data_IF_761795508178
#
_entry.id   IF_761795508178
#
_cell.length_a   1.000
_cell.length_b   1.000
_cell.length_c   1.000
_cell.angle_alpha   90.00
_cell.angle_beta   90.00
_cell.angle_gamma   90.00
#
_symmetry.space_group_name_H-M   'P 1'
#
loop_
_entity.id
_entity.type
_entity.pdbx_description
1 polymer ?
#
# COMPACT_ATOMS: atom_id res chain seq x y z
N UNK A 1 15.45 -33.05 -10.10
CA UNK A 1 14.30 -32.22 -10.77
C UNK A 1 14.32 -31.35 -9.36
N UNK A 2 15.67 -30.14 -9.32
CA UNK A 2 14.99 -29.14 -8.03
C UNK A 2 13.99 -28.62 -8.02
N UNK A 3 13.23 -29.08 -6.64
CA UNK A 3 11.69 -28.66 -6.31
C UNK A 3 12.09 -27.23 -6.63
N UNK A 4 10.64 -26.87 -7.02
CA UNK A 4 10.06 -25.44 -7.13
C UNK A 4 9.02 -25.41 -6.21
N UNK A 5 8.83 -24.12 -5.63
CA UNK A 5 7.40 -23.57 -5.14
C UNK A 5 6.78 -22.75 -5.29
N UNK A 6 5.18 -23.11 -5.82
CA UNK A 6 4.75 -22.46 -6.57
C UNK A 6 3.09 -22.00 -6.07
N UNK A 7 3.16 -20.72 -6.12
CA UNK A 7 2.27 -20.02 -5.57
C UNK A 7 0.59 -20.62 -6.02
N UNK A 8 -0.04 -20.92 -5.16
CA UNK A 8 -1.31 -21.72 -5.54
C UNK A 8 -2.27 -20.93 -6.18
N UNK A 9 -3.28 -20.73 -7.11
CA UNK A 9 -4.41 -20.43 -8.32
C UNK A 9 -4.83 -19.61 -7.45
N UNK A 10 -5.40 -20.23 -6.51
CA UNK A 10 -6.39 -19.39 -5.51
C UNK A 10 -5.99 -18.40 -4.15
N UNK A 11 -4.46 -18.07 -4.09
CA UNK A 11 -3.81 -16.82 -3.45
C UNK A 11 -3.75 -15.73 -3.93
N UNK A 12 -4.29 -14.36 -3.28
CA UNK A 12 -4.11 -13.26 -4.18
C UNK A 12 -2.44 -12.62 -2.81
N UNK A 13 -2.17 -12.03 -4.02
CA UNK A 13 -0.88 -11.08 -3.43
C UNK A 13 -1.10 -9.35 -3.47
N UNK A 14 -1.47 -8.94 -2.25
CA UNK A 14 -1.88 -7.38 -1.42
C UNK A 14 -0.58 -6.79 -1.47
N UNK A 15 -0.14 -5.80 -2.07
CA UNK A 15 1.04 -5.30 -1.56
C UNK A 15 0.58 -4.04 -0.67
N UNK A 16 1.23 -3.76 0.47
CA UNK A 16 0.93 -2.90 1.53
C UNK A 16 1.71 -1.53 1.67
N UNK A 17 1.43 -0.28 2.00
CA UNK A 17 2.26 0.25 2.81
C UNK A 17 1.87 0.68 4.21
N UNK A 18 2.64 0.48 5.03
CA UNK A 18 1.82 0.61 6.87
C UNK A 18 1.04 -0.34 7.05
N UNK A 19 0.98 -1.29 6.50
CA UNK A 19 0.30 -2.28 6.43
C UNK A 19 -1.33 -2.05 5.88
N UNK A 20 -1.58 -0.88 5.06
CA UNK A 20 -2.65 -0.79 4.20
C UNK A 20 -2.70 -1.40 2.48
N UNK A 21 -3.52 -1.11 2.24
CA UNK A 21 -3.57 -1.81 0.16
C UNK A 21 -2.91 -0.46 -0.16
N UNK A 22 -2.01 -0.82 -1.04
CA UNK A 22 -1.49 0.04 -2.00
C UNK A 22 -1.26 0.04 -3.04
N UNK A 23 -1.38 0.15 -4.00
CA UNK A 23 -0.53 0.41 -5.16
C UNK A 23 1.11 0.64 -5.43
N UNK A 24 1.96 -0.24 -5.79
CA UNK A 24 3.20 0.08 -6.09
C UNK A 24 4.05 1.33 -5.98
N UNK A 25 3.35 2.12 -6.67
CA UNK A 25 3.54 3.58 -7.28
C UNK A 25 3.34 4.85 -6.01
N UNK A 26 2.48 3.97 -5.09
CA UNK A 26 2.18 5.10 -4.07
C UNK A 26 3.25 5.15 -2.90
N UNK A 27 4.09 4.92 -3.35
CA UNK A 27 5.54 4.84 -2.16
C UNK A 27 6.53 5.95 -2.23
N UNK A 28 5.84 6.71 -3.29
CA UNK A 28 6.33 8.44 -3.56
C UNK A 28 6.12 8.91 -2.33
N UNK A 29 7.17 9.50 -1.48
CA UNK A 29 7.65 9.46 -0.39
C UNK A 29 6.25 10.68 -0.08
N UNK A 30 5.95 12.12 -0.51
CA UNK A 30 4.97 13.04 -0.12
C UNK A 30 3.89 12.25 -0.28
N UNK A 31 3.20 11.47 -1.05
CA UNK A 31 1.96 10.59 -1.23
C UNK A 31 1.87 9.47 0.12
N UNK A 32 3.21 9.02 0.51
CA UNK A 32 3.27 8.09 1.51
C UNK A 32 3.14 9.24 2.61
N UNK A 33 3.77 9.73 2.75
CA UNK A 33 3.47 10.75 3.80
C UNK A 33 2.03 11.12 4.07
N UNK A 34 1.10 12.00 3.37
CA UNK A 34 0.05 11.91 3.02
C UNK A 34 -1.07 11.03 3.62
N UNK A 35 -0.76 9.77 2.74
CA UNK A 35 -1.20 8.77 2.89
C UNK A 35 -1.65 8.26 4.34
N UNK A 36 -0.02 8.17 5.07
CA UNK A 36 0.18 7.49 6.38
C UNK A 36 -0.44 9.06 7.12
N UNK A 37 -0.49 9.84 7.27
CA UNK A 37 -1.09 11.05 8.59
C UNK A 37 -2.71 10.62 8.14
N UNK A 38 -3.20 10.42 6.61
CA UNK A 38 -4.62 10.22 6.89
C UNK A 38 -4.99 8.41 7.55
N UNK A 39 -4.15 7.60 7.18
CA UNK A 39 -4.23 6.51 8.04
C UNK A 39 -4.08 6.36 9.58
N UNK A 40 -3.38 7.36 9.75
CA UNK A 40 -3.38 7.26 11.53
C UNK A 40 -4.26 8.13 12.43
N UNK A 41 -5.30 9.03 11.44
CA UNK A 41 -6.34 9.58 11.63
C UNK A 41 -7.60 8.51 11.75
N UNK A 42 -7.55 7.81 10.53
CA UNK A 42 -8.81 6.49 10.83
C UNK A 42 -8.81 5.55 11.98
N UNK A 43 -7.01 5.16 12.15
CA UNK A 43 -6.80 4.25 12.97
C UNK A 43 -6.88 4.94 14.33
N UNK A 44 -6.89 6.17 14.70
CA UNK A 44 -7.08 6.79 15.90
C UNK A 44 -8.67 6.98 16.51
N UNK A 45 -9.40 6.82 14.82
CA UNK A 45 -10.68 7.35 15.55
C UNK A 45 -11.47 5.56 15.68
N UNK A 46 -10.54 4.84 14.78
CA UNK A 46 -10.82 3.59 14.98
C UNK A 46 -10.73 2.86 16.84
N UNK A 47 -9.49 3.17 17.23
CA UNK A 47 -9.53 3.03 19.04
C UNK A 47 -10.17 3.33 19.45
N UNK A 48 -10.84 4.87 19.42
CA UNK A 48 -11.61 5.63 20.08
C UNK A 48 -13.05 4.85 19.97
N UNK A 49 -13.78 4.47 19.02
CA UNK A 49 -14.98 4.60 18.39
C UNK A 49 -15.29 3.35 17.35
N UNK A 50 -14.46 1.91 17.79
CA UNK A 50 -14.42 0.82 17.18
C UNK A 50 -15.89 0.92 16.83
N UNK A 51 -16.97 0.23 17.76
CA UNK A 51 -18.52 -0.30 17.41
C UNK A 51 -18.98 0.88 16.32
N UNK A 52 -18.92 2.42 16.30
CA UNK A 52 -19.35 3.27 14.86
C UNK A 52 -18.60 2.94 14.13
N UNK A 53 -17.03 2.08 13.96
CA UNK A 53 -16.81 2.25 12.41
C UNK A 53 -17.67 0.71 12.41
N UNK A 54 -17.68 -0.12 12.91
CA UNK A 54 -18.51 -1.35 11.98
C UNK A 54 -19.74 -0.96 11.98
N UNK A 55 -20.68 -0.31 12.81
CA UNK A 55 -22.26 0.07 12.56
C UNK A 55 -22.02 0.80 11.18
N UNK A 56 -20.58 1.38 10.96
CA UNK A 56 -20.84 2.34 9.35
C UNK A 56 -20.32 1.66 8.18
N UNK A 57 -19.43 0.87 8.70
CA UNK A 57 -18.94 -0.13 7.82
C UNK A 57 -20.07 -1.23 7.42
N UNK A 58 -20.70 -1.73 7.93
CA UNK A 58 -21.92 -2.46 7.41
C UNK A 58 -23.24 -1.72 6.62
N UNK A 59 -22.51 -0.20 7.00
CA UNK A 59 -23.99 0.60 5.82
C UNK A 59 -23.82 0.75 4.77
N UNK A 60 -24.29 0.26 3.34
CA UNK A 60 -24.22 0.70 2.34
C UNK A 60 -24.02 1.60 2.01
N UNK A 61 -24.84 2.94 2.17
CA UNK A 61 -24.80 4.28 1.74
C UNK A 61 -23.35 4.95 2.07
N UNK A 62 -22.46 4.25 2.81
CA UNK A 62 -21.29 4.76 3.77
C UNK A 62 -20.18 4.12 3.24
N UNK A 63 -20.17 2.74 2.44
CA UNK A 63 -19.71 1.85 2.06
C UNK A 63 -18.01 2.80 1.46
N UNK A 64 -17.23 2.64 1.54
CA UNK A 64 -16.00 3.26 1.14
C UNK A 64 -14.79 4.53 1.89
N UNK A 65 -16.14 5.22 2.69
CA UNK A 65 -16.13 6.37 3.56
C UNK A 65 -14.41 5.55 4.58
N UNK A 66 -14.15 6.51 4.74
CA UNK A 66 -13.15 6.62 6.22
C UNK A 66 -13.88 5.71 7.35
N UNK A 67 -14.15 4.49 7.22
CA UNK A 67 -14.01 3.64 8.29
C UNK A 67 -13.44 2.27 8.17
N UNK A 68 -12.37 2.10 9.14
CA UNK A 68 -12.52 0.74 9.05
C UNK A 68 -13.35 -0.31 9.00
N UNK A 69 -12.86 -1.26 7.79
CA UNK A 69 -14.20 -2.99 7.81
C UNK A 69 -14.01 -4.28 8.31
N UNK A 70 -14.41 -4.72 8.74
CA UNK A 70 -14.40 -6.06 9.18
C UNK A 70 -13.48 -6.29 9.91
N UNK A 71 -13.35 -5.64 11.07
CA UNK A 71 -12.87 -5.18 12.36
C UNK A 71 -13.17 -4.52 13.65
N UNK A 72 -13.25 -5.11 14.88
CA UNK A 72 -14.39 -4.68 16.30
C UNK A 72 -13.30 -4.09 17.09
N UNK A 73 -13.96 -4.41 18.25
CA UNK A 73 -13.08 -3.99 19.62
C UNK A 73 -12.04 -4.51 20.06
N UNK A 74 -12.43 -6.09 19.36
CA UNK A 74 -11.22 -7.01 19.89
C UNK A 74 -10.19 -6.77 19.07
N UNK A 75 -9.75 -5.97 18.09
CA UNK A 75 -8.48 -5.40 17.07
C UNK A 75 -8.36 -4.37 17.68
N UNK A 76 -8.58 -3.42 18.98
CA UNK A 76 -8.32 -2.14 19.43
C UNK A 76 -6.66 -2.28 19.72
N UNK A 77 -6.34 -3.30 20.60
CA UNK A 77 -5.16 -3.61 21.18
C UNK A 77 -4.02 -3.58 19.68
N UNK A 78 -4.37 -4.79 18.87
CA UNK A 78 -3.74 -4.66 17.89
C UNK A 78 -3.57 -3.55 16.75
N UNK A 79 -4.62 -2.43 17.13
CA UNK A 79 -4.51 -0.93 16.12
C UNK A 79 -4.06 -0.02 16.70
N UNK A 80 -3.88 -0.14 17.67
CA UNK A 80 -3.01 0.95 18.87
C UNK A 80 -1.41 0.50 18.40
N UNK A 81 -0.99 -0.49 18.67
CA UNK A 81 0.12 -1.34 18.13
C UNK A 81 0.66 -0.95 16.82
N UNK A 82 -0.19 -0.86 15.97
CA UNK A 82 0.23 -0.21 14.21
C UNK A 82 0.01 1.26 14.65
N UNK A 83 -0.60 1.71 15.01
CA UNK A 83 -0.21 3.85 15.65
C UNK A 83 1.44 3.82 15.76
N UNK A 84 1.30 3.16 17.50
CA UNK A 84 2.90 3.21 17.38
C UNK A 84 3.77 3.07 16.43
N UNK A 85 3.38 1.71 15.51
CA UNK A 85 4.77 1.57 14.84
C UNK A 85 4.84 2.70 13.77
N UNK A 86 3.43 2.97 13.29
CA UNK A 86 2.99 4.51 12.04
C UNK A 86 3.81 5.35 12.77
N UNK A 87 3.60 6.39 13.89
CA UNK A 87 4.27 7.06 14.29
C UNK A 87 5.23 6.98 13.96
N UNK A 88 6.35 5.76 14.98
CA UNK A 88 7.91 5.64 14.74
C UNK A 88 8.78 5.37 13.64
N UNK A 89 8.01 4.79 12.72
CA UNK A 89 8.77 4.38 11.67
C UNK A 89 8.20 5.72 10.47
N UNK A 90 6.86 6.29 10.55
CA UNK A 90 6.97 7.04 9.79
C UNK A 90 7.40 8.83 10.34
N UNK A 91 8.09 8.58 11.19
CA UNK A 91 8.26 10.27 12.04
C UNK A 91 9.31 11.14 10.51
N UNK A 92 9.83 10.71 9.82
CA UNK A 92 10.81 11.64 8.86
C UNK A 92 9.32 12.02 7.79
N UNK A 93 8.23 11.24 7.51
CA UNK A 93 7.44 11.24 5.98
C UNK A 93 6.17 12.54 7.03
N UNK A 94 5.76 12.53 8.02
CA UNK A 94 4.94 13.34 8.61
C UNK A 94 5.88 14.44 8.85
N UNK A 95 6.58 14.60 8.99
CA UNK A 95 7.99 16.48 9.08
C UNK A 95 7.66 16.90 7.41
N UNK A 96 7.63 15.86 6.45
CA UNK A 96 7.58 15.93 5.02
C UNK A 96 6.53 16.82 4.91
N UNK A 97 5.24 15.64 5.40
CA UNK A 97 3.73 16.43 5.18
C UNK A 97 3.81 18.21 5.44
N UNK A 98 4.35 17.95 6.58
CA UNK A 98 3.76 19.11 7.61
C UNK A 98 4.52 20.71 6.78
N UNK A 99 5.60 20.06 6.17
CA UNK A 99 6.53 20.98 5.35
C UNK A 99 5.64 21.43 3.84
N UNK A 100 5.55 20.68 3.35
CA UNK A 100 4.63 20.64 1.61
C UNK A 100 3.48 21.67 2.34
N UNK A 101 2.46 20.96 3.05
CA UNK A 101 1.34 22.00 3.89
C UNK A 101 1.98 23.34 4.42
N UNK A 102 3.04 23.70 4.91
CA UNK A 102 3.59 25.02 5.05
C UNK A 102 3.99 25.59 3.56
N UNK A 103 4.59 24.68 2.88
CA UNK A 103 4.66 25.45 1.27
C UNK A 103 3.46 25.86 0.83
N UNK A 104 2.54 25.39 0.71
CA UNK A 104 1.01 25.14 0.16
C UNK A 104 1.07 26.29 0.69
N UNK A 105 0.43 26.64 1.91
CA UNK A 105 0.02 28.11 2.49
C UNK A 105 0.92 29.27 2.16
N UNK A 106 2.34 29.36 2.41
CA UNK A 106 2.92 30.24 1.89
C UNK A 106 2.41 30.37 0.52
N UNK A 107 2.57 29.84 -0.64
CA UNK A 107 2.19 29.97 -2.35
C UNK A 107 1.11 30.47 -2.23
N UNK A 108 -0.11 30.25 -0.81
CA UNK A 108 -1.38 30.37 -1.23
C UNK A 108 -1.62 32.24 -1.45
N UNK A 109 -0.96 32.68 -0.69
CA UNK A 109 -0.62 34.24 -0.23
C UNK A 109 0.17 34.67 -1.26
N UNK A 110 0.48 34.18 -2.97
CA UNK A 110 1.18 34.88 -3.77
C UNK A 110 0.00 35.24 -5.00
N UNK A 111 0.14 36.86 -5.35
CA UNK A 111 -0.83 37.23 -6.12
C UNK A 111 -0.70 37.46 -7.83
N UNK A 112 -0.19 36.61 -8.31
CA UNK A 112 0.37 36.69 -9.58
C UNK A 112 1.78 37.13 -9.80
N UNK A 113 2.73 37.78 -8.79
CA UNK A 113 3.81 38.42 -9.56
C UNK A 113 5.05 37.70 -9.63
N UNK A 114 6.12 38.42 -8.89
CA UNK A 114 7.61 37.47 -8.54
C UNK A 114 7.50 36.35 -7.66
N UNK A 115 7.96 35.17 -8.06
CA UNK A 115 7.92 33.90 -7.55
C UNK A 115 9.13 34.11 -6.20
N UNK A 116 10.25 35.19 -6.68
CA UNK A 116 11.84 35.17 -5.90
C UNK A 116 11.79 35.40 -4.40
N UNK A 117 10.98 35.99 -4.18
CA UNK A 117 10.65 36.13 -2.44
C UNK A 117 9.78 34.85 -1.47
N UNK A 118 9.46 34.18 -2.50
CA UNK A 118 8.85 32.86 -1.86
C UNK A 118 9.71 31.60 -1.29
N UNK A 119 11.07 31.97 -2.40
CA UNK A 119 12.05 30.90 -1.98
C UNK A 119 12.74 30.76 -0.92
N UNK A 120 13.04 32.17 -0.28
CA UNK A 120 13.75 32.25 0.95
C UNK A 120 12.56 31.50 1.98
N UNK A 121 11.10 31.68 1.79
CA UNK A 121 10.11 30.78 2.74
C UNK A 121 9.94 29.09 2.47
N UNK A 122 10.96 29.13 1.57
CA UNK A 122 10.70 27.32 1.45
C UNK A 122 11.47 26.23 2.64
N UNK A 123 10.75 25.52 2.95
CA UNK A 123 10.72 25.14 4.44
C UNK A 123 12.33 24.01 4.00
N UNK A 124 13.09 24.01 5.16
CA UNK A 124 14.54 23.73 4.92
C UNK A 124 14.68 22.17 4.30
N UNK A 125 13.85 21.65 4.73
CA UNK A 125 13.67 19.99 4.02
C UNK A 125 13.56 20.04 2.57
N UNK A 126 13.05 21.59 1.46
CA UNK A 126 12.37 21.41 0.80
C UNK A 126 13.54 22.07 -0.13
N UNK A 127 14.22 22.56 0.48
CA UNK A 127 15.09 23.40 -0.63
C UNK A 127 15.97 22.45 -1.13
N UNK A 128 15.87 22.87 -3.05
CA UNK A 128 16.43 22.06 -4.25
C UNK A 128 15.79 21.15 -4.37
N UNK A 129 14.56 20.55 -3.78
CA UNK A 129 13.66 19.81 -3.93
C UNK A 129 12.33 20.28 -4.42
N UNK A 130 12.07 21.17 -4.94
CA UNK A 130 10.81 21.78 -5.39
C UNK A 130 10.92 22.98 -6.26
N UNK A 131 10.87 23.66 -7.23
CA UNK A 131 10.05 24.58 -8.25
C UNK A 131 9.18 25.49 -7.85
N UNK A 132 9.31 26.69 -7.72
CA UNK A 132 8.13 27.35 -7.38
C UNK A 132 7.60 28.16 -8.85
N UNK A 133 6.25 27.86 -9.33
CA UNK A 133 5.81 28.14 -10.68
C UNK A 133 4.36 28.40 -10.82
N UNK A 134 3.78 29.21 -11.39
CA UNK A 134 2.11 29.31 -11.39
C UNK A 134 1.56 29.10 -12.74
N UNK A 135 0.67 27.78 -12.21
CA UNK A 135 -0.30 27.46 -13.52
C UNK A 135 -1.19 28.73 -13.60
N UNK A 136 -2.22 27.65 -14.88
CA UNK A 136 -3.26 28.37 -15.45
C UNK A 136 -4.41 29.35 -14.17
N UNK A 137 -4.67 30.36 -14.47
CA UNK A 137 -5.11 31.44 -13.26
C UNK A 137 -4.40 31.94 -12.23
N UNK A 138 -2.98 32.22 -12.93
CA UNK A 138 -1.87 32.29 -11.64
C UNK A 138 -2.05 32.62 -10.10
N UNK A 139 -2.19 31.01 -10.13
CA UNK A 139 -2.14 30.06 -8.72
C UNK A 139 -0.71 29.66 -8.68
N UNK A 140 -0.20 29.93 -7.61
CA UNK A 140 1.39 29.66 -7.20
C UNK A 140 0.87 28.22 -6.56
N UNK A 141 2.38 27.40 -7.14
CA UNK A 141 2.26 25.92 -6.81
C UNK A 141 3.91 25.44 -7.13
N UNK A 142 4.13 24.60 -5.82
CA UNK A 142 5.34 23.59 -5.63
C UNK A 142 5.20 22.70 -6.47
N UNK A 143 6.37 22.54 -7.88
CA UNK A 143 6.79 21.34 -8.38
C UNK A 143 7.57 20.47 -7.97
N UNK A 144 7.16 19.45 -7.26
CA UNK A 144 7.94 18.68 -6.68
C UNK A 144 9.02 17.92 -7.74
N UNK A 145 10.36 17.68 -7.60
CA UNK A 145 11.54 16.88 -8.28
C UNK A 145 11.52 15.77 -7.75
N UNK A 146 10.66 15.04 -8.46
CA UNK A 146 9.98 13.76 -8.19
C UNK A 146 11.35 12.51 -7.20
N UNK A 147 12.68 12.46 -7.97
CA UNK A 147 13.33 11.93 -7.89
C UNK A 147 14.23 11.88 -7.53
N UNK A 148 14.64 13.11 -6.41
CA UNK A 148 15.28 13.56 -5.78
C UNK A 148 14.79 12.96 -4.00
N UNK A 149 13.19 13.18 -4.17
CA UNK A 149 12.30 12.77 -2.59
C UNK A 149 12.63 11.02 -2.63
N UNK A 150 12.70 10.37 -4.00
CA UNK A 150 13.21 8.49 -3.32
C UNK A 150 14.69 8.59 -2.87
N UNK A 151 15.61 9.58 -3.26
CA UNK A 151 16.86 9.41 -2.26
C UNK A 151 16.94 9.88 -0.98
N UNK A 152 16.46 11.31 -0.96
CA UNK A 152 16.37 11.50 0.30
C UNK A 152 15.13 10.74 1.55
N UNK A 153 13.61 10.21 0.91
CA UNK A 153 13.67 9.63 1.82
C UNK A 153 12.93 8.03 1.49
N UNK A 154 13.73 7.44 2.00
CA UNK A 154 12.99 5.59 2.25
C UNK A 154 11.87 5.09 2.71
N UNK A 155 11.21 4.49 1.95
CA UNK A 155 10.04 3.95 2.53
C UNK A 155 9.81 2.47 2.56
N UNK A 156 10.97 2.30 1.86
CA UNK A 156 10.61 0.12 2.19
C UNK A 156 10.49 -0.12 3.26
N UNK A 157 10.97 0.43 4.68
CA UNK A 157 9.86 -0.09 6.13
C UNK A 157 9.14 -0.04 6.06
N UNK A 158 8.34 0.44 5.33
CA UNK A 158 7.00 0.77 5.27
C UNK A 158 5.94 -0.31 4.31
N UNK A 159 6.88 -0.78 3.90
CA UNK A 159 6.01 -1.93 2.86
C UNK A 159 6.26 -3.66 2.99
N UNK A 160 4.90 -3.78 2.78
CA UNK A 160 5.36 -5.28 2.74
C UNK A 160 4.00 -5.91 1.60
N UNK A 161 3.47 -7.57 2.03
CA UNK A 161 2.62 -7.79 1.29
C UNK A 161 2.12 -8.71 2.05
N UNK A 162 0.69 -8.74 2.27
CA UNK A 162 -0.35 -10.20 2.66
C UNK A 162 -0.36 -11.02 1.37
N UNK A 163 -0.30 -12.05 1.62
CA UNK A 163 -0.83 -13.34 0.89
C UNK A 163 -2.05 -14.07 2.04
N UNK A 164 -3.70 -13.92 1.28
CA UNK A 164 -4.38 -15.06 1.48
C UNK A 164 -5.59 -15.90 -0.15
N UNK A 165 -5.67 -16.55 0.95
CA UNK A 165 -6.85 -17.48 -0.01
C UNK A 165 -7.64 -16.67 -0.02
N UNK A 166 -8.04 -16.84 -1.70
CA UNK A 166 -9.59 -16.16 -2.44
C UNK A 166 -10.38 -17.59 -2.65
N UNK A 167 -11.47 -17.41 -1.50
CA UNK A 167 -12.54 -17.96 -1.55
C UNK A 167 -13.61 -17.32 -2.34
N UNK A 168 -13.98 -16.38 -1.81
CA UNK A 168 -15.42 -15.33 -2.76
C UNK A 168 -15.09 -13.48 -2.49
N UNK A 169 -15.87 -12.72 -2.93
CA UNK A 169 -15.75 -11.85 -2.84
C UNK A 169 -16.61 -11.22 -0.93
N UNK A 170 -16.31 -11.85 -0.43
CA UNK A 170 -17.02 -11.47 0.76
C UNK A 170 -15.90 -10.98 1.63
N UNK A 171 -14.71 -10.90 0.99
CA UNK A 171 -13.58 -9.99 2.06
C UNK A 171 -13.74 -8.21 2.47
N UNK A 172 -13.54 -7.85 3.33
CA UNK A 172 -13.86 -6.25 3.64
C UNK A 172 -13.23 -5.33 2.41
N UNK A 173 -13.76 -4.34 1.94
CA UNK A 173 -12.84 -3.65 1.24
C UNK A 173 -11.55 -3.03 1.62
N UNK A 174 -10.30 -3.53 0.63
CA UNK A 174 -9.21 -3.33 0.79
C UNK A 174 -8.29 -2.33 1.16
N UNK A 175 -8.98 -1.29 0.68
CA UNK A 175 -8.61 0.37 1.01
C UNK A 175 -8.97 0.39 2.36
N UNK A 176 -9.59 -0.11 3.11
CA UNK A 176 -10.36 1.18 4.21
C UNK A 176 -9.64 0.11 5.39
N UNK A 177 -9.41 -0.61 5.45
CA UNK A 177 -8.93 -1.86 6.04
C UNK A 177 -7.66 -2.25 6.16
N UNK A 178 -6.83 -1.90 7.34
CA UNK A 178 -5.25 -2.41 7.37
C UNK A 178 -4.73 -3.85 7.86
N UNK A 179 -4.32 -4.19 7.22
CA UNK A 179 -4.03 -6.04 7.53
C UNK A 179 -2.83 -5.85 8.70
N UNK A 180 -3.78 -6.85 9.44
CA UNK A 180 -3.03 -6.40 11.08
C UNK A 180 -2.05 -7.94 11.53
N UNK A 181 -0.88 -8.21 12.61
CA UNK A 181 -0.31 -9.15 12.90
C UNK A 181 -1.44 -10.05 13.42
N UNK A 182 -2.83 -10.30 13.60
CA UNK A 182 -3.58 -10.74 14.27
C UNK A 182 -5.20 -11.30 13.18
N UNK A 183 -4.14 -10.97 12.09
CA UNK A 183 -4.95 -11.21 10.73
C UNK A 183 -4.81 -12.58 10.31
N UNK A 184 -5.57 -13.61 10.08
CA UNK A 184 -5.38 -15.06 9.04
C UNK A 184 -4.33 -14.79 7.76
N UNK A 185 -4.53 -13.12 7.37
CA UNK A 185 -3.22 -13.01 6.46
C UNK A 185 -2.15 -13.53 6.61
N UNK A 186 -1.14 -14.03 5.50
CA UNK A 186 0.25 -14.33 5.19
C UNK A 186 0.75 -12.70 5.86
N UNK A 187 1.56 -12.23 6.48
CA UNK A 187 2.00 -11.13 6.13
C UNK A 187 3.66 -11.22 6.18
N UNK A 188 4.27 -10.68 5.28
CA UNK A 188 5.44 -10.39 4.77
C UNK A 188 6.37 -9.15 4.61
N UNK A 189 7.27 -9.09 5.33
CA UNK A 189 7.91 -7.58 5.25
C UNK A 189 9.23 -7.43 4.20
N UNK A 190 8.72 -7.45 3.09
CA UNK A 190 9.22 -7.35 2.02
C UNK A 190 8.73 -6.05 0.74
N UNK A 191 10.14 -5.09 1.02
CA UNK A 191 10.22 -4.11 -0.51
C UNK A 191 9.76 -4.77 -1.54
N UNK A 192 8.95 -3.26 -2.09
CA UNK A 192 8.71 -3.82 -3.53
C UNK A 192 9.82 -3.63 -4.35
N UNK A 193 10.95 -3.38 -4.14
CA UNK A 193 12.13 -3.04 -5.03
C UNK A 193 13.50 -4.41 -4.71
N UNK A 194 12.56 -5.35 -3.61
CA UNK A 194 13.34 -6.73 -3.33
C UNK A 194 13.45 -7.49 -4.59
N UNK A 195 14.26 -7.99 -4.91
CA UNK A 195 14.35 -9.21 -6.27
C UNK A 195 13.38 -10.39 -5.95
N UNK A 196 13.15 -10.64 -4.49
CA UNK A 196 12.40 -11.52 -4.01
C UNK A 196 10.96 -11.11 -4.26
N UNK A 197 10.84 -9.84 -4.35
CA UNK A 197 9.31 -9.62 -4.39
C UNK A 197 9.07 -9.85 -5.84
N UNK A 198 10.08 -9.37 -7.07
CA UNK A 198 9.52 -10.00 -7.97
C UNK A 198 9.50 -11.30 -8.53
N UNK A 199 10.08 -11.80 -7.50
CA UNK A 199 10.30 -13.49 -7.64
C UNK A 199 8.83 -14.20 -6.84
N UNK A 200 8.30 -13.46 -6.01
CA UNK A 200 7.08 -14.00 -5.36
C UNK A 200 5.77 -13.71 -6.26
N UNK A 201 5.73 -12.53 -6.83
CA UNK A 201 4.94 -12.37 -7.67
C UNK A 201 4.83 -13.37 -8.99
N UNK A 202 5.98 -13.22 -9.71
CA UNK A 202 6.16 -14.57 -10.61
C UNK A 202 5.95 -15.80 -10.28
N UNK A 203 5.90 -16.06 -9.08
CA UNK A 203 6.20 -17.48 -8.38
C UNK A 203 5.23 -18.65 -8.90
N UNK A 204 3.76 -17.64 -9.07
CA UNK A 204 2.60 -18.66 -9.87
C UNK A 204 2.94 -19.34 -11.03
N UNK A 205 3.95 -18.57 -11.74
CA UNK A 205 3.98 -19.45 -13.04
C UNK A 205 5.17 -19.98 -13.33
N UNK A 206 6.70 -19.21 -12.37
CA UNK A 206 7.93 -19.68 -13.04
C UNK A 206 8.37 -20.53 -11.82
N UNK A 207 7.75 -20.54 -10.40
CA UNK A 207 8.37 -21.25 -8.87
C UNK A 207 9.10 -20.23 -8.65
N UNK A 208 9.17 -20.52 -7.19
CA UNK A 208 10.61 -20.34 -6.55
C UNK A 208 11.43 -21.33 -6.03
N UNK A 209 12.90 -20.96 -6.46
CA UNK A 209 13.91 -21.77 -5.83
C UNK A 209 14.04 -22.31 -4.03
N UNK A 210 14.47 -23.63 -4.00
CA UNK A 210 14.06 -23.82 -2.60
C UNK A 210 14.77 -22.60 -1.13
N UNK A 211 16.08 -21.96 -2.02
CA UNK A 211 16.62 -20.58 -1.39
C UNK A 211 15.97 -19.54 -1.97
N UNK A 212 15.19 -19.12 -2.42
CA UNK A 212 14.04 -18.16 -2.30
C UNK A 212 13.24 -18.50 -1.75
N UNK A 213 12.41 -19.63 -1.54
CA UNK A 213 11.59 -19.64 -0.43
C UNK A 213 11.90 -19.68 0.86
N UNK A 214 12.72 -20.09 0.88
CA UNK A 214 13.67 -20.01 2.56
C UNK A 214 13.36 -18.55 3.05
N UNK A 215 14.30 -17.69 2.06
CA UNK A 215 14.75 -16.25 1.91
C UNK A 215 13.23 -15.69 2.39
N UNK A 216 12.25 -16.38 1.60
CA UNK A 216 10.61 -15.54 1.60
C UNK A 216 10.31 -15.98 3.29
N UNK A 217 10.67 -16.99 4.01
CA UNK A 217 10.47 -17.45 4.47
C UNK A 217 10.96 -16.45 5.42
N UNK A 218 11.54 -15.84 5.96
CA UNK A 218 12.87 -15.14 6.71
C UNK A 218 12.24 -13.68 6.42
N UNK A 219 11.81 -13.37 5.74
CA UNK A 219 10.58 -12.15 5.36
C UNK A 219 9.68 -11.70 6.09
N UNK A 220 9.24 -13.21 6.97
CA UNK A 220 7.55 -13.15 7.67
C UNK A 220 7.62 -11.98 8.69
N UNK A 221 6.38 -11.40 8.90
CA UNK A 221 6.14 -10.55 9.62
C UNK A 221 6.12 -11.62 11.06
N UNK A 222 6.47 -10.83 12.49
CA UNK A 222 6.56 -11.25 13.26
C UNK A 222 5.45 -12.07 14.14
N UNK A 223 3.97 -11.92 13.47
CA UNK A 223 2.53 -13.13 13.59
C UNK A 223 2.64 -14.03 12.69
N UNK A 224 3.44 -14.09 11.85
CA UNK A 224 3.46 -15.10 10.32
C UNK A 224 3.84 -16.23 10.69
N UNK A 225 3.31 -17.38 10.66
CA UNK A 225 4.05 -18.41 11.27
C UNK A 225 4.75 -19.42 9.83
N UNK A 226 5.45 -19.96 9.71
CA UNK A 226 6.04 -20.89 8.81
C UNK A 226 5.22 -21.70 8.04
N UNK A 227 4.56 -22.65 8.41
CA UNK A 227 3.48 -23.73 8.16
C UNK A 227 2.63 -22.91 7.17
N UNK A 228 2.33 -21.47 7.98
CA UNK A 228 0.97 -20.85 6.89
C UNK A 228 1.68 -20.29 5.71
N UNK A 229 2.96 -19.94 5.67
CA UNK A 229 3.18 -19.53 4.58
C UNK A 229 3.65 -20.56 3.17
N UNK A 230 3.85 -21.93 3.72
CA UNK A 230 4.00 -22.59 3.44
C UNK A 230 2.66 -23.63 2.55
N UNK A 231 1.68 -23.42 3.47
CA UNK A 231 0.12 -23.84 3.37
C UNK A 231 -0.14 -23.39 1.77
N UNK A 232 0.64 -22.09 1.21
CA UNK A 232 -0.05 -21.50 0.18
C UNK A 232 0.37 -21.77 -1.34
N UNK A 233 1.87 -22.47 -0.69
CA UNK A 233 2.49 -22.77 -1.93
C UNK A 233 2.22 -24.44 -2.45
N UNK A 234 2.19 -24.85 -3.75
CA UNK A 234 2.58 -26.20 -4.31
C UNK A 234 3.61 -26.45 -5.00
N UNK A 235 4.29 -28.02 -4.94
CA UNK A 235 5.47 -28.21 -5.47
C UNK A 235 4.78 -29.01 -6.99
N UNK A 236 3.63 -28.17 -7.25
CA UNK A 236 3.15 -28.73 -8.75
C UNK A 236 2.48 -27.61 -9.42
N UNK A 237 3.25 -26.29 -10.46
CA UNK A 237 2.77 -25.88 -11.45
C UNK A 237 1.47 -25.47 -11.18
N UNK A 238 0.66 -24.32 -10.77
CA UNK A 238 -1.07 -24.39 -10.99
C UNK A 238 -1.39 -24.84 -12.85
N UNK A 239 -2.50 -25.68 -13.16
CA UNK A 239 -2.72 -25.65 -14.35
C UNK A 239 -2.63 -23.97 -15.25
N UNK A 240 -2.03 -23.77 -16.42
CA UNK A 240 -2.27 -22.75 -17.07
C UNK A 240 -3.81 -23.09 -17.34
N UNK A 241 -4.74 -21.95 -16.90
CA UNK A 241 -5.87 -21.14 -17.35
C UNK A 241 -5.89 -21.38 -19.05
N UNK A 242 -6.86 -22.46 -19.80
CA UNK A 242 -6.78 -22.52 -20.98
C UNK A 242 -7.33 -20.71 -21.38
N UNK A 243 -6.58 -20.39 -22.15
CA UNK A 243 -7.12 -19.09 -23.00
C UNK A 243 -8.51 -19.42 -24.04
N UNK A 244 -9.00 -20.57 -24.02
CA UNK A 244 -10.21 -21.00 -24.67
C UNK A 244 -11.27 -20.47 -23.82
N UNK A 245 -11.77 -18.89 -24.05
CA UNK A 245 -13.29 -18.78 -23.62
C UNK A 245 -13.75 -19.05 -24.74
N UNK A 246 -14.75 -20.22 -24.93
CA UNK A 246 -15.32 -19.80 -26.17
C UNK A 246 -16.74 -18.97 -25.89
N UNK A 247 -16.70 -17.78 -24.73
CA UNK A 247 -17.61 -17.27 -24.55
C UNK A 247 -17.15 -15.72 -24.22
N UNK A 248 -17.12 -14.59 -25.16
CA UNK A 248 -16.67 -13.23 -24.79
C UNK A 248 -15.85 -12.78 -23.35
N UNK A 249 -14.78 -12.15 -23.08
CA UNK A 249 -14.86 -12.30 -21.29
C UNK A 249 -14.60 -10.60 -21.57
N UNK A 250 -14.46 -10.15 -19.97
CA UNK A 250 -13.95 -9.09 -19.83
C UNK A 250 -13.49 -9.20 -18.55
N UNK A 251 -12.27 -8.44 -18.47
CA UNK A 251 -11.46 -8.84 -17.19
C UNK A 251 -10.82 -7.73 -16.72
N UNK A 252 -11.04 -6.76 -15.80
CA UNK A 252 -10.53 -5.86 -15.00
C UNK A 252 -9.39 -5.95 -14.26
N UNK A 253 -8.04 -5.28 -14.46
CA UNK A 253 -6.88 -6.05 -13.49
C UNK A 253 -6.72 -4.69 -12.56
N UNK A 254 -7.82 -3.69 -12.58
CA UNK A 254 -7.47 -2.80 -11.51
C UNK A 254 -7.09 -1.58 -12.49
N UNK A 255 -7.24 -0.18 -11.91
CA UNK A 255 -6.46 0.49 -12.77
C UNK A 255 -7.16 1.06 -14.12
N UNK A 256 -6.15 1.05 -14.76
CA UNK A 256 -6.90 1.15 -16.47
C UNK A 256 -6.07 0.25 -17.33
N UNK A 257 -6.64 -1.40 -16.69
CA UNK A 257 -6.04 -2.12 -17.08
C UNK A 257 -7.38 -3.34 -18.07
N UNK A 258 -7.88 -3.27 -18.89
CA UNK A 258 -9.14 -4.38 -19.11
C UNK A 258 -8.85 -5.24 -20.19
N UNK A 259 -8.77 -6.11 -19.97
CA UNK A 259 -8.51 -7.34 -20.92
C UNK A 259 -10.15 -7.56 -21.46
N UNK A 260 -10.19 -7.28 -23.06
CA UNK A 260 -11.60 -8.13 -23.34
C UNK A 260 -11.24 -9.34 -24.40
N UNK A 261 -11.74 -10.43 -24.00
CA UNK A 261 -11.48 -11.72 -25.15
C UNK A 261 -12.00 -12.08 -25.93
N UNK A 262 -12.02 -11.89 -26.70
CA UNK A 262 -13.43 -12.06 -28.02
C UNK A 262 -13.57 -14.05 -27.79
N UNK A 263 -14.88 -14.87 -28.18
CA UNK A 263 -14.58 -15.80 -28.40
C UNK A 263 -14.37 -16.54 -29.58
N UNK A 264 -13.12 -17.60 -30.04
CA UNK A 264 -13.36 -17.85 -31.54
C UNK A 264 -13.80 -18.87 -31.81
#
# INVERSE_FOLDING_TARGET
>A
VTSQYFLKKNVKIEPLVNRWHANPWLVYPPTAAYLMRHHLEIMTSFVKHAALHEKAAASRKIRGGPFVQGLNAQDVPAMEALIETTRRDGAHLFGLADDLDALGATLGAADGHSLVPFYEQVPPRLRGMVELAYQAGNRAYARLMEGLYYDAYDTSALQSFALAPLWDDSRPFCLSTPRLDTSDDVLLDLPFADPLAVALTASRRNGLTPAQFEALLDRRSKGTRADAVAALFSDTAPPRGAADAHEPRVRYFGHACVLVQTGS
#
